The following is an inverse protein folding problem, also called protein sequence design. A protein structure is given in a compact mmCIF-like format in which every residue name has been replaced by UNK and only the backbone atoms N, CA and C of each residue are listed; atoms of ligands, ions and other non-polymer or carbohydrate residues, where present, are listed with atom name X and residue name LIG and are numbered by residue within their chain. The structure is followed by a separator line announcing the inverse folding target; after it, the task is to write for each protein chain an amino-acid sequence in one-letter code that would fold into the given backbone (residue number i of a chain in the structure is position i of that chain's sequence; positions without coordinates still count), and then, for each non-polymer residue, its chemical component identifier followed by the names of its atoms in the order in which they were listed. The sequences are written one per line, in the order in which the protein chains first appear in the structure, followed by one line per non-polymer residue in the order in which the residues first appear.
data_IF_908253914627
#
_entry.id   IF_908253914627
#
_cell.length_a   1.000
_cell.length_b   1.000
_cell.length_c   1.000
_cell.angle_alpha   90.00
_cell.angle_beta   90.00
_cell.angle_gamma   90.00
#
_symmetry.space_group_name_H-M   'P 1'
#
loop_
_entity.id
_entity.type
_entity.pdbx_description
1 polymer ?
#
# COMPACT_ATOMS: atom_id res chain seq x y z
N UNK A 1 8.12 -12.40 -9.87
CA UNK A 1 9.19 -12.60 -8.80
C UNK A 1 9.14 -11.41 -7.63
N UNK A 2 10.03 -12.01 -6.53
CA UNK A 2 9.45 -11.76 -5.33
C UNK A 2 9.78 -9.86 -5.36
N UNK A 3 10.82 -9.09 -6.28
CA UNK A 3 11.40 -8.03 -6.59
C UNK A 3 11.11 -7.13 -7.62
N UNK A 4 10.09 -7.47 -8.58
CA UNK A 4 9.72 -6.98 -10.04
C UNK A 4 8.20 -5.97 -9.51
N UNK A 5 7.42 -6.96 -9.08
CA UNK A 5 6.02 -6.94 -9.58
C UNK A 5 5.64 -5.93 -8.11
N UNK A 6 5.39 -4.43 -8.45
CA UNK A 6 5.17 -3.79 -7.03
C UNK A 6 3.03 -3.60 -7.05
N UNK A 7 3.01 -3.40 -5.65
CA UNK A 7 1.99 -3.52 -4.92
C UNK A 7 1.69 -1.80 -5.27
N UNK A 8 0.39 -1.45 -5.66
CA UNK A 8 -0.05 -0.33 -5.99
C UNK A 8 -1.12 0.48 -5.11
N UNK A 9 -1.47 1.62 -5.60
CA UNK A 9 -2.43 2.74 -5.01
C UNK A 9 -3.38 2.41 -6.34
N UNK A 10 -4.45 3.15 -6.75
CA UNK A 10 -5.19 3.45 -7.73
C UNK A 10 -6.66 3.83 -7.71
N UNK A 11 -6.89 4.80 -8.02
CA UNK A 11 -8.20 4.84 -8.82
C UNK A 11 -9.01 3.80 -9.37
N UNK A 12 -10.03 3.19 -8.79
CA UNK A 12 -10.76 1.99 -9.69
C UNK A 12 -11.99 2.92 -10.87
N UNK A 13 -12.23 2.36 -11.90
CA UNK A 13 -12.81 2.72 -12.93
C UNK A 13 -13.73 1.58 -13.10
N UNK A 14 -15.29 1.91 -12.92
CA UNK A 14 -16.02 0.73 -13.51
C UNK A 14 -16.02 0.27 -14.33
N UNK A 15 -15.65 -1.21 -14.70
CA UNK A 15 -15.48 -1.58 -15.91
C UNK A 15 -13.98 -1.70 -16.42
N UNK A 16 -13.27 -1.29 -15.40
CA UNK A 16 -11.55 -0.98 -15.46
C UNK A 16 -10.98 -2.75 -15.65
N UNK A 17 -10.02 -2.53 -16.44
CA UNK A 17 -8.97 -3.66 -16.52
C UNK A 17 -7.76 -3.51 -16.28
N UNK A 18 -6.95 -3.88 -14.86
CA UNK A 18 -6.25 -3.65 -13.96
C UNK A 18 -4.73 -4.82 -14.61
N UNK A 19 -5.08 -5.70 -15.77
CA UNK A 19 -4.21 -6.37 -15.76
C UNK A 19 -4.36 -8.10 -15.62
N UNK A 20 -4.67 -8.34 -14.56
CA UNK A 20 -4.68 -9.32 -14.17
C UNK A 20 -5.52 -10.47 -14.33
N UNK A 21 -5.53 -11.39 -15.33
CA UNK A 21 -4.04 -12.23 -14.82
C UNK A 21 -2.90 -11.93 -16.07
N UNK A 22 -2.98 -11.52 -17.34
CA UNK A 22 -2.45 -11.75 -18.25
C UNK A 22 -1.36 -10.52 -18.41
N UNK A 23 -0.95 -9.46 -17.46
CA UNK A 23 -0.28 -8.74 -17.64
C UNK A 23 -0.04 -7.45 -15.79
N UNK A 24 0.88 -7.30 -15.80
CA UNK A 24 0.99 -6.38 -14.71
C UNK A 24 1.12 -5.33 -14.39
N UNK A 25 0.96 -3.88 -13.52
CA UNK A 25 1.07 -2.32 -13.53
C UNK A 25 1.13 -2.06 -14.91
N UNK A 26 -0.35 -2.21 -15.58
CA UNK A 26 -0.64 -1.73 -16.74
C UNK A 26 -0.43 -2.75 -17.90
N UNK A 27 0.38 -2.53 -19.12
CA UNK A 27 0.65 -3.49 -20.31
C UNK A 27 1.46 -4.62 -20.09
N UNK A 28 2.22 -4.74 -19.08
CA UNK A 28 3.66 -5.67 -18.51
C UNK A 28 3.13 -6.54 -18.92
N UNK A 29 2.97 -7.46 -19.94
CA UNK A 29 2.74 -8.83 -20.05
C UNK A 29 3.40 -10.19 -19.24
N UNK A 30 2.70 -10.23 -18.11
CA UNK A 30 3.07 -12.11 -17.54
C UNK A 30 3.43 -12.97 -18.65
N UNK A 31 4.49 -13.71 -18.81
CA UNK A 31 5.02 -14.21 -19.73
C UNK A 31 4.20 -15.98 -19.54
N UNK A 32 4.09 -15.98 -18.34
CA UNK A 32 3.78 -17.25 -17.05
C UNK A 32 2.19 -17.54 -17.56
N UNK A 33 1.35 -16.70 -18.03
CA UNK A 33 0.32 -16.95 -18.05
C UNK A 33 0.13 -18.00 -19.79
N UNK A 34 -0.53 -18.84 -19.51
CA UNK A 34 -0.76 -19.55 -20.91
C UNK A 34 -2.92 -19.88 -20.92
N UNK A 35 -3.51 -19.73 -21.57
CA UNK A 35 -3.11 -18.93 -22.80
C UNK A 35 -2.81 -17.88 -22.63
N UNK A 36 -2.93 -16.59 -23.11
CA UNK A 36 -2.18 -15.22 -23.66
C UNK A 36 -3.54 -14.45 -24.11
N UNK A 37 -3.99 -13.11 -23.32
CA UNK A 37 -4.69 -12.42 -24.09
C UNK A 37 -4.37 -10.86 -24.47
N UNK A 38 -3.76 -10.97 -25.33
CA UNK A 38 -3.24 -9.52 -26.05
C UNK A 38 -4.13 -8.74 -26.16
N UNK A 39 -5.16 -8.68 -26.70
CA UNK A 39 -6.83 -7.58 -26.85
C UNK A 39 -6.73 -7.15 -25.15
N UNK A 40 -6.60 -8.25 -24.22
CA UNK A 40 -7.28 -7.84 -22.97
C UNK A 40 -6.20 -6.93 -21.92
N UNK A 41 -4.74 -7.58 -22.28
CA UNK A 41 -3.28 -6.73 -22.02
C UNK A 41 -3.26 -5.19 -22.47
N UNK A 42 -3.60 -5.04 -24.28
CA UNK A 42 -3.79 -3.87 -24.85
C UNK A 42 -4.71 -2.63 -23.98
N UNK A 43 -5.66 -3.18 -23.45
CA UNK A 43 -6.96 -2.70 -22.43
C UNK A 43 -6.14 -2.15 -20.53
N UNK A 44 -5.78 -2.66 -20.98
CA UNK A 44 -4.95 -2.56 -19.13
C UNK A 44 -4.61 -1.45 -18.67
N UNK A 45 -5.23 -0.84 -17.69
CA UNK A 45 -4.80 0.69 -16.93
C UNK A 45 -3.66 0.28 -15.89
N UNK A 46 -2.88 0.81 -16.65
CA UNK A 46 -1.91 1.43 -15.41
C UNK A 46 -2.22 2.11 -14.16
N UNK A 47 -1.74 1.19 -12.62
CA UNK A 47 -2.24 2.28 -11.88
C UNK A 47 -1.55 3.78 -11.40
N UNK A 48 -2.46 4.03 -10.42
CA UNK A 48 -1.63 5.56 -10.20
C UNK A 48 -0.90 5.57 -9.54
N UNK A 49 -0.24 4.91 -8.62
CA UNK A 49 0.86 4.93 -7.76
C UNK A 49 1.41 3.46 -7.22
N UNK A 50 3.00 3.20 -7.35
CA UNK A 50 3.23 2.23 -7.15
C UNK A 50 4.08 2.40 -5.86
N UNK A 51 3.67 1.29 -4.84
CA UNK A 51 4.02 1.02 -3.07
C UNK A 51 5.22 0.83 -3.21
N UNK A 52 5.85 -0.60 -3.94
CA UNK A 52 7.09 -1.39 -4.46
C UNK A 52 6.49 -2.67 -3.94
N UNK A 53 7.56 -3.91 -4.20
CA UNK A 53 7.41 -5.14 -4.55
C UNK A 53 6.89 -5.87 -2.88
N UNK A 54 5.59 -7.22 -3.27
CA UNK A 54 5.40 -7.12 -1.91
C UNK A 54 5.24 -6.84 -0.54
N UNK A 55 4.96 -5.67 -0.24
CA UNK A 55 4.64 -4.62 0.71
C UNK A 55 2.88 -5.17 1.73
N UNK A 56 2.16 -6.26 1.15
CA UNK A 56 1.59 -6.33 1.32
C UNK A 56 0.24 -5.26 1.80
N UNK A 57 0.07 -4.26 0.66
CA UNK A 57 -0.47 -2.89 1.18
C UNK A 57 -2.28 -2.83 1.41
N UNK A 58 -2.79 -3.32 2.87
CA UNK A 58 -3.76 -3.62 2.92
C UNK A 58 -4.89 -2.89 2.98
N UNK A 59 -4.72 -2.01 4.37
CA UNK A 59 -5.87 -0.71 4.45
C UNK A 59 -5.27 0.50 4.19
N UNK A 60 -6.14 1.18 3.76
CA UNK A 60 -5.98 2.87 3.27
C UNK A 60 -7.20 3.39 4.27
N UNK A 61 -6.82 4.37 4.56
CA UNK A 61 -7.54 5.87 4.83
C UNK A 61 -6.86 7.16 4.28
N UNK A 62 -7.89 7.80 3.67
CA UNK A 62 -7.41 9.48 2.97
C UNK A 62 -6.99 10.41 4.56
N UNK A 63 -6.51 11.25 4.41
CA UNK A 63 -6.35 12.14 5.90
C UNK A 63 -7.36 13.31 6.03
N UNK A 64 -8.55 13.05 5.35
CA UNK A 64 -9.20 14.01 6.03
C UNK A 64 -9.51 13.90 7.48
N UNK A 65 -9.81 15.12 8.17
CA UNK A 65 -9.90 15.44 9.48
C UNK A 65 -8.48 14.69 10.35
N UNK A 66 -7.40 14.58 9.59
CA UNK A 66 -6.05 14.75 10.43
C UNK A 66 -5.35 15.46 10.83
N UNK A 67 -5.31 15.33 12.21
CA UNK A 67 -4.44 16.24 13.20
C UNK A 67 -3.26 16.04 13.24
N UNK A 68 -2.70 14.99 12.69
CA UNK A 68 -1.05 14.70 12.37
C UNK A 68 -0.36 15.75 11.49
N UNK A 69 0.85 15.93 12.17
CA UNK A 69 1.76 17.38 11.38
C UNK A 69 2.13 17.05 9.89
N UNK A 70 2.05 17.51 9.12
CA UNK A 70 2.70 16.81 7.52
C UNK A 70 1.93 15.82 6.97
N UNK A 71 0.74 15.28 7.25
CA UNK A 71 -0.29 14.29 6.87
C UNK A 71 -1.17 14.87 6.76
N UNK A 72 -1.47 15.90 6.34
CA UNK A 72 -3.19 16.00 6.03
C UNK A 72 -3.81 15.99 4.43
N UNK A 73 -2.93 16.31 3.68
CA UNK A 73 -3.35 15.91 2.41
C UNK A 73 -2.68 14.56 1.47
N UNK A 74 -3.74 13.57 1.23
CA UNK A 74 -3.18 11.99 1.36
C UNK A 74 -3.67 11.09 1.36
N UNK A 75 -3.02 10.12 1.39
CA UNK A 75 -3.48 8.69 1.93
C UNK A 75 -2.55 7.67 2.88
N UNK A 76 -2.91 7.32 4.45
CA UNK A 76 -2.31 6.44 5.15
C UNK A 76 -2.60 5.28 4.58
N UNK A 77 -1.70 4.44 4.19
CA UNK A 77 -1.24 3.02 4.17
C UNK A 77 -1.10 2.07 5.25
N UNK A 78 -1.73 0.88 5.49
CA UNK A 78 -1.19 -0.08 6.38
C UNK A 78 -0.61 -1.30 5.70
N UNK A 79 0.61 -1.56 5.75
CA UNK A 79 1.57 -2.59 4.65
C UNK A 79 1.47 -3.66 5.93
N UNK A 80 1.30 -4.49 5.50
CA UNK A 80 1.17 -5.99 6.32
C UNK A 80 2.54 -6.64 6.22
N UNK A 81 3.48 -6.21 5.02
CA UNK A 81 4.78 -6.62 4.42
C UNK A 81 4.70 -8.28 4.15
N UNK A 82 6.36 -8.33 3.41
CA UNK A 82 6.50 -9.77 2.80
C UNK A 82 6.47 -10.61 3.29
N UNK A 83 6.42 -11.94 2.84
CA UNK A 83 6.94 -13.24 4.15
C UNK A 83 7.82 -13.81 3.05
N UNK A 84 7.62 -13.88 1.22
CA UNK A 84 8.73 -14.78 0.50
C UNK A 84 10.44 -13.60 0.03
N UNK A 85 10.38 -12.32 0.39
CA UNK A 85 10.89 -11.66 0.43
C UNK A 85 12.48 -10.75 1.22
N UNK A 86 13.72 -11.14 0.33
CA UNK A 86 14.67 -10.47 1.35
C UNK A 86 15.42 -9.75 0.99
N UNK A 87 15.51 -8.42 1.88
CA UNK A 87 15.29 -7.99 2.56
C UNK A 87 13.90 -7.84 3.28
N UNK A 88 12.96 -7.86 3.62
CA UNK A 88 11.52 -8.28 3.87
C UNK A 88 11.32 -6.86 3.97
N UNK A 89 10.05 -6.24 3.01
CA UNK A 89 9.67 -5.16 2.63
C UNK A 89 8.18 -4.95 3.42
N UNK A 90 7.59 -3.99 3.77
CA UNK A 90 6.27 -3.23 4.37
C UNK A 90 6.48 -3.56 6.05
N UNK A 91 5.96 -3.87 6.29
CA UNK A 91 5.95 -3.63 8.43
C UNK A 91 5.71 -2.79 8.24
N UNK A 92 5.07 -1.65 8.27
CA UNK A 92 4.62 -0.23 8.52
C UNK A 92 4.17 0.55 7.95
N UNK A 93 3.47 1.72 8.70
CA UNK A 93 2.47 2.19 7.93
C UNK A 93 2.98 3.48 7.65
N UNK A 94 2.71 3.94 6.27
CA UNK A 94 2.78 5.29 5.18
C UNK A 94 2.14 5.63 4.86
N UNK A 95 2.35 7.11 4.37
CA UNK A 95 1.62 8.28 4.13
C UNK A 95 2.25 8.80 2.54
N UNK A 96 1.07 8.40 1.79
CA UNK A 96 1.42 8.57 0.21
C UNK A 96 0.53 10.16 0.02
N UNK A 97 1.32 11.50 -0.24
CA UNK A 97 0.67 12.53 -0.12
C UNK A 97 -0.10 12.30 -1.89
N UNK A 98 -1.05 13.49 -1.33
CA UNK A 98 -1.81 13.78 -2.53
C UNK A 98 -1.76 15.40 -3.13
N UNK A 99 -1.50 15.31 -4.52
CA UNK A 99 -1.88 16.67 -5.27
C UNK A 99 -2.97 16.73 -6.40
N UNK A 100 -4.02 17.75 -6.54
CA UNK A 100 -5.44 17.44 -7.12
C UNK A 100 -5.47 16.78 -7.24
N UNK A 101 -6.10 15.88 -6.12
CA UNK A 101 -7.03 14.78 -6.34
C UNK A 101 -6.05 13.21 -6.89
N UNK A 102 -4.86 13.21 -6.93
CA UNK A 102 -3.79 12.46 -6.92
C UNK A 102 -2.66 12.28 -6.93
N UNK A 103 -1.94 11.24 -6.48
CA UNK A 103 -0.78 10.38 -5.67
C UNK A 103 0.30 11.22 -6.18
N UNK A 104 1.36 11.76 -5.66
CA UNK A 104 2.71 12.31 -5.78
C UNK A 104 3.64 12.04 -4.98
N UNK A 105 4.83 12.25 -5.35
CA UNK A 105 6.02 12.88 -4.60
C UNK A 105 6.48 11.25 -3.92
N UNK A 106 7.10 11.37 -3.17
CA UNK A 106 7.73 9.53 -2.56
C UNK A 106 6.77 9.37 -1.01
N UNK A 107 6.90 8.24 -1.22
CA UNK A 107 5.60 7.52 0.30
C UNK A 107 6.56 8.57 1.61
N UNK A 108 6.01 8.42 2.49
CA UNK A 108 6.99 9.29 3.64
C UNK A 108 6.39 7.54 4.78
N UNK A 109 7.72 7.59 5.81
CA UNK A 109 6.95 6.50 7.11
C UNK A 109 6.27 7.58 8.00
N UNK A 110 5.39 6.46 8.37
CA UNK A 110 4.54 7.21 9.92
C UNK A 110 4.64 6.44 10.77
N UNK A 111 4.09 5.13 10.72
CA UNK A 111 4.65 4.15 12.05
C UNK A 111 5.57 3.20 11.70
N UNK A 112 6.28 2.74 11.93
CA UNK A 112 7.37 1.39 11.89
C UNK A 112 7.79 0.83 12.97
N UNK A 113 9.10 0.11 13.55
CA UNK A 113 9.15 -0.86 14.34
C UNK A 113 8.33 -2.35 14.60
N UNK A 114 8.01 -2.84 13.10
CA UNK A 114 7.08 -3.71 13.04
C UNK A 114 8.16 -5.56 12.92
N UNK A 115 9.13 -4.53 12.65
CA UNK A 115 10.24 -5.83 12.58
C UNK A 115 11.69 -5.67 13.64
N UNK A 116 11.81 -6.65 14.31
CA UNK A 116 13.21 -6.58 14.50
C UNK A 116 14.71 -6.94 13.95
N UNK A 117 15.40 -6.55 14.52
CA UNK A 117 16.88 -6.70 13.49
C UNK A 117 17.20 -8.48 12.78
N UNK A 118 16.21 -9.26 13.18
CA UNK A 118 16.52 -10.66 12.76
C UNK A 118 15.74 -10.55 12.14
N UNK A 119 14.60 -9.42 11.43
CA UNK A 119 13.28 -9.71 10.33
C UNK A 119 12.69 -10.41 10.71
N UNK A 120 12.60 -10.91 12.27
CA UNK A 120 11.05 -11.43 12.93
C UNK A 120 10.05 -10.56 12.48
N UNK A 121 8.48 -10.76 12.49
CA UNK A 121 7.59 -9.79 13.21
C UNK A 121 7.51 -9.46 14.39
N UNK A 122 7.18 -8.28 14.89
CA UNK A 122 6.64 -8.33 16.28
C UNK A 122 5.17 -7.45 16.14
N UNK A 123 4.77 -7.18 14.65
CA UNK A 123 3.36 -6.96 14.26
C UNK A 123 3.08 -6.75 12.79
N UNK A 124 1.80 -6.45 12.44
CA UNK A 124 1.92 -6.21 10.79
C UNK A 124 0.71 -5.17 10.99
N UNK A 125 1.05 -3.97 10.29
CA UNK A 125 -0.56 -3.21 9.90
C UNK A 125 -1.09 -3.88 9.35
N UNK A 126 -2.52 -3.27 9.07
CA UNK A 126 -3.56 -3.94 8.20
C UNK A 126 -4.63 -2.83 7.91
N UNK A 127 -5.60 -2.49 8.65
CA UNK A 127 -6.86 -1.24 8.39
C UNK A 127 -6.17 -0.19 8.98
N UNK A 128 -6.30 0.90 8.59
CA UNK A 128 -5.79 2.42 9.48
C UNK A 128 -6.97 2.68 9.22
N UNK A 129 -6.98 4.12 10.26
CA UNK A 129 -8.71 4.83 9.66
C UNK A 129 -8.13 6.27 10.96
N UNK A 130 -8.66 7.70 10.31
CA UNK A 130 -8.88 8.77 10.90
C UNK A 130 -9.86 8.72 12.42
N UNK A 131 -9.37 8.71 13.45
CA UNK A 131 -10.73 8.93 14.28
C UNK A 131 -11.02 9.87 14.78
N UNK A 132 -12.87 10.43 15.56
CA UNK A 132 -13.34 11.78 15.70
C UNK A 132 -12.21 12.66 16.04
N UNK A 133 -10.90 12.53 17.10
CA UNK A 133 -9.94 13.79 17.30
C UNK A 133 -8.79 13.71 16.70
N UNK A 134 -8.85 13.14 15.08
CA UNK A 134 -7.91 13.41 14.03
C UNK A 134 -6.49 12.68 14.23
N UNK A 135 -6.74 11.59 15.62
CA UNK A 135 -5.62 10.53 15.37
C UNK A 135 -6.08 9.69 14.41
N UNK A 136 -4.58 8.76 14.46
CA UNK A 136 -4.48 7.47 13.02
C UNK A 136 -4.63 6.38 14.50
N UNK A 137 -5.52 5.22 13.79
CA UNK A 137 -5.62 4.22 14.48
C UNK A 137 -5.27 3.24 13.66
N UNK A 138 -4.15 2.32 14.26
CA UNK A 138 -3.98 1.00 12.80
C UNK A 138 -3.83 -0.14 13.87
N UNK A 139 -4.65 -1.19 13.11
CA UNK A 139 -5.15 -2.42 13.53
C UNK A 139 -3.62 -3.28 13.37
N UNK A 140 -3.28 -3.46 14.46
CA UNK A 140 -1.95 -4.88 13.80
C UNK A 140 -2.50 -6.15 14.58
N UNK A 141 -2.47 -7.40 13.34
CA UNK A 141 -3.41 -8.90 13.88
C UNK A 141 -2.25 -9.44 14.37
N UNK A 142 -1.00 -9.27 14.01
CA UNK A 142 -0.36 -10.45 14.84
C UNK A 142 0.27 -9.87 16.06
N UNK A 143 0.31 -8.62 16.09
CA UNK A 143 0.83 -8.50 17.23
C UNK A 143 -0.81 -7.85 18.55
N UNK A 144 -1.81 -7.81 17.89
CA UNK A 144 -3.12 -8.13 18.68
C UNK A 144 -3.29 -6.44 19.57
N UNK A 145 -2.77 -5.78 18.60
CA UNK A 145 -2.94 -4.27 19.38
C UNK A 145 -4.12 -3.66 18.19
N UNK A 146 -4.05 -2.37 18.67
CA UNK A 146 -4.79 -1.15 18.20
C UNK A 146 -3.81 -0.09 18.57
N UNK A 147 -2.77 0.21 17.26
CA UNK A 147 -2.02 1.40 17.96
C UNK A 147 -2.79 2.46 17.60
N UNK A 148 -2.46 3.59 18.57
CA UNK A 148 -2.83 5.52 18.50
C UNK A 148 -1.94 6.30 18.21
N UNK A 149 -1.52 6.65 16.85
CA UNK A 149 -1.03 7.90 16.81
C UNK A 149 -1.16 9.10 16.53
N UNK A 150 -0.82 10.12 17.30
CA UNK A 150 -1.45 10.90 18.01
C UNK A 150 -0.24 12.35 17.63
N UNK A 151 -0.92 13.55 17.29
CA UNK A 151 0.38 14.88 17.75
C UNK A 151 0.79 14.96 18.59
N UNK A 152 1.78 14.92 19.30
CA UNK A 152 2.16 16.01 20.27
C UNK A 152 1.69 17.49 20.49
#
# INVERSE_FOLDING_TARGET
GSDLVPDYITSVKDGGFYGWPYSYYGQHVDVRVDPQNPELVAKAIAPDYAVGPHTASLGLSFADGSKLPNFTEGAFIGQHGSWNRKPHSGYKVIFVPFADGKPTGMPMDVLTGFLNADEKAMGRPVGVVIDKQGDLLVADDVGNKIWRVSAK
#
